data_IF_818822762162
#
_entry.id   IF_818822762162
#
_cell.length_a   1.000
_cell.length_b   1.000
_cell.length_c   1.000
_cell.angle_alpha   90.00
_cell.angle_beta   90.00
_cell.angle_gamma   90.00
#
_symmetry.space_group_name_H-M   'P 1'
#
loop_
_entity.id
_entity.type
_entity.pdbx_description
1 polymer ?
#
# COMPACT_ATOMS: atom_id res chain seq x y z
N UNK A 1 -4.74 23.99 -15.41
CA UNK A 1 -3.27 23.76 -15.77
C UNK A 1 -2.51 24.43 -14.80
N UNK A 2 -1.74 23.39 -15.11
CA UNK A 2 -0.36 24.06 -13.99
C UNK A 2 0.79 23.24 -14.32
N UNK A 3 2.21 24.02 -14.23
CA UNK A 3 3.29 23.38 -14.32
C UNK A 3 3.78 23.80 -15.97
N UNK A 4 3.30 24.30 -16.74
CA UNK A 4 3.57 24.85 -18.28
C UNK A 4 4.67 26.02 -17.84
N UNK A 5 5.82 25.43 -18.47
CA UNK A 5 7.28 26.51 -18.79
C UNK A 5 7.20 27.05 -20.00
N UNK A 6 6.35 26.51 -21.53
CA UNK A 6 6.71 27.09 -22.57
C UNK A 6 5.68 27.99 -22.40
N UNK A 7 4.09 27.77 -22.22
CA UNK A 7 2.61 28.48 -22.19
C UNK A 7 2.21 29.04 -20.54
N UNK A 8 3.55 29.92 -19.93
CA UNK A 8 3.58 29.98 -18.57
C UNK A 8 1.99 30.92 -18.26
N UNK A 9 1.51 31.91 -19.59
CA UNK A 9 0.17 32.47 -19.33
C UNK A 9 -1.29 32.03 -19.64
N UNK A 10 -0.52 30.49 -19.53
CA UNK A 10 -2.25 29.25 -19.25
C UNK A 10 -1.97 28.55 -18.12
N UNK A 11 -0.74 29.25 -17.22
CA UNK A 11 -1.16 28.79 -16.09
C UNK A 11 -2.20 29.26 -15.26
N UNK A 12 -2.52 28.22 -14.29
CA UNK A 12 -3.75 28.72 -13.37
C UNK A 12 -5.32 29.10 -13.61
N UNK A 13 -5.48 28.67 -15.46
CA UNK A 13 -6.51 28.63 -16.12
C UNK A 13 -7.02 27.13 -16.38
N UNK A 14 -8.44 26.99 -16.18
CA UNK A 14 -9.01 25.90 -16.53
C UNK A 14 -9.53 25.78 -17.78
N UNK A 15 -9.65 24.41 -18.29
CA UNK A 15 -10.37 24.41 -19.53
C UNK A 15 -11.78 25.28 -20.21
N UNK A 16 -12.28 25.32 -19.35
CA UNK A 16 -13.76 25.84 -19.77
C UNK A 16 -13.24 27.73 -19.70
N UNK A 17 -12.08 28.19 -18.55
CA UNK A 17 -11.41 29.54 -18.76
C UNK A 17 -11.10 30.08 -20.09
N UNK A 18 -10.24 28.66 -20.56
CA UNK A 18 -9.68 28.98 -22.14
C UNK A 18 -10.60 28.84 -22.73
N UNK A 19 -11.84 28.28 -23.20
CA UNK A 19 -12.39 27.68 -23.69
C UNK A 19 -13.30 29.19 -23.88
N UNK A 20 -14.18 29.69 -23.12
CA UNK A 20 -14.84 30.73 -23.31
C UNK A 20 -13.97 32.52 -23.49
N UNK A 21 -12.96 32.43 -23.64
CA UNK A 21 -12.03 33.32 -23.81
C UNK A 21 -11.84 33.83 -25.67
N UNK A 22 -12.62 34.72 -25.71
CA UNK A 22 -12.65 34.71 -27.69
C UNK A 22 -10.41 34.99 -28.05
N UNK A 23 -9.80 35.29 -27.20
CA UNK A 23 -8.59 35.52 -27.20
C UNK A 23 -7.57 33.96 -27.57
N UNK A 24 -8.12 33.50 -27.00
CA UNK A 24 -7.77 32.27 -27.03
C UNK A 24 -7.98 30.79 -27.82
N UNK A 25 -9.04 31.38 -28.65
CA UNK A 25 -9.86 30.42 -29.64
C UNK A 25 -8.80 29.14 -30.30
N UNK A 26 -7.89 29.75 -30.89
CA UNK A 26 -6.39 29.11 -31.64
C UNK A 26 -6.00 28.26 -30.62
N UNK A 27 -5.78 28.70 -29.21
CA UNK A 27 -5.29 27.76 -28.19
C UNK A 27 -6.16 26.63 -28.14
N UNK A 28 -7.18 26.57 -27.76
CA UNK A 28 -8.26 25.51 -28.23
C UNK A 28 -8.34 25.09 -28.98
N UNK A 29 -8.64 25.31 -30.30
CA UNK A 29 -8.69 24.68 -31.69
C UNK A 29 -7.20 23.75 -31.49
N UNK A 30 -5.86 23.90 -31.37
CA UNK A 30 -4.85 23.74 -31.22
C UNK A 30 -4.74 22.44 -30.43
N UNK A 31 -5.11 22.66 -28.93
CA UNK A 31 -5.44 21.95 -28.38
C UNK A 31 -6.89 20.08 -28.65
N UNK A 32 -7.61 20.90 -29.19
CA UNK A 32 -8.73 19.90 -29.44
C UNK A 32 -8.45 18.95 -30.73
N UNK A 33 -7.57 19.41 -31.86
CA UNK A 33 -7.24 18.31 -32.78
C UNK A 33 -5.72 18.32 -33.07
N UNK A 34 -5.24 18.35 -31.41
CA UNK A 34 -3.92 17.43 -31.39
C UNK A 34 -4.02 16.01 -31.50
N UNK A 35 -3.25 15.36 -32.09
CA UNK A 35 -3.68 14.22 -32.48
C UNK A 35 -2.97 13.13 -30.97
N UNK A 36 -4.06 12.54 -30.30
CA UNK A 36 -3.54 11.26 -29.68
C UNK A 36 -2.80 10.47 -30.12
N UNK A 37 -1.39 9.94 -30.26
CA UNK A 37 -0.34 9.47 -30.29
C UNK A 37 -0.73 7.81 -29.70
N UNK A 38 -1.21 6.55 -30.46
CA UNK A 38 -1.16 5.73 -29.78
C UNK A 38 -0.21 4.58 -30.62
N UNK A 39 0.85 4.00 -29.35
CA UNK A 39 2.22 2.89 -30.15
C UNK A 39 1.36 2.10 -29.03
N UNK A 40 1.37 0.53 -29.66
CA UNK A 40 0.87 -0.53 -29.51
C UNK A 40 2.33 -1.55 -29.62
N UNK A 41 2.95 -1.67 -27.99
CA UNK A 41 4.11 -2.74 -28.21
C UNK A 41 3.87 -3.77 -27.86
N UNK A 42 3.80 -5.09 -28.91
CA UNK A 42 3.99 -6.43 -28.99
C UNK A 42 5.01 -7.26 -28.28
N UNK A 43 5.19 -8.15 -27.86
CA UNK A 43 6.29 -9.28 -28.07
C UNK A 43 7.52 -8.38 -27.12
N UNK A 44 7.28 -8.01 -26.21
CA UNK A 44 8.76 -7.61 -25.45
C UNK A 44 9.17 -8.73 -24.78
N UNK A 45 10.31 -8.54 -24.12
CA UNK A 45 11.21 -10.00 -24.12
C UNK A 45 10.87 -10.36 -22.12
N UNK A 46 10.84 -9.28 -21.52
CA UNK A 46 10.74 -9.49 -20.14
C UNK A 46 9.33 -8.06 -19.68
N UNK A 47 8.81 -8.66 -18.35
CA UNK A 47 8.26 -7.75 -17.80
C UNK A 47 8.83 -6.20 -17.30
N UNK A 48 10.18 -6.79 -17.02
CA UNK A 48 11.21 -5.79 -16.76
C UNK A 48 11.68 -5.11 -18.18
N UNK A 49 11.66 -5.15 -18.89
CA UNK A 49 11.54 -4.39 -20.24
C UNK A 49 10.80 -3.50 -20.54
N UNK A 50 9.20 -3.79 -20.09
CA UNK A 50 8.30 -2.69 -20.36
C UNK A 50 8.15 -1.73 -18.85
N UNK A 51 8.85 -2.47 -17.82
CA UNK A 51 9.18 -1.24 -16.89
C UNK A 51 9.67 -0.17 -17.13
N UNK A 52 10.94 -0.87 -18.11
CA UNK A 52 12.07 0.44 -18.35
C UNK A 52 11.31 1.67 -19.27
N UNK A 53 10.62 0.54 -20.50
CA UNK A 53 9.79 1.32 -21.39
C UNK A 53 9.22 2.57 -20.45
N UNK A 54 8.32 2.09 -19.70
CA UNK A 54 7.00 2.76 -19.49
C UNK A 54 8.21 4.21 -18.11
N UNK A 55 9.37 3.55 -17.80
CA UNK A 55 9.76 4.65 -16.92
C UNK A 55 10.63 5.58 -17.77
N UNK A 56 10.61 4.93 -19.27
CA UNK A 56 11.19 6.34 -19.92
C UNK A 56 10.49 6.98 -20.93
N UNK A 57 8.96 6.45 -20.66
CA UNK A 57 7.86 7.13 -21.66
C UNK A 57 7.24 8.18 -20.94
N UNK A 58 7.67 7.68 -19.58
CA UNK A 58 7.34 8.24 -18.52
C UNK A 58 8.24 10.25 -18.47
N UNK A 59 9.38 9.86 -18.90
CA UNK A 59 10.77 11.04 -18.29
C UNK A 59 10.08 12.26 -19.66
N UNK A 60 9.37 13.10 -19.01
CA UNK A 60 9.11 14.27 -19.70
C UNK A 60 7.57 14.87 -18.94
N UNK A 61 7.00 13.51 -18.52
CA UNK A 61 5.62 13.41 -18.10
C UNK A 61 5.35 13.00 -16.37
N UNK A 62 4.19 13.35 -15.55
CA UNK A 62 3.78 12.83 -14.60
C UNK A 62 4.19 11.54 -14.39
N UNK A 63 5.47 10.86 -13.52
CA UNK A 63 6.13 9.72 -13.46
C UNK A 63 4.87 8.80 -12.69
N UNK A 64 4.32 7.55 -13.01
CA UNK A 64 3.40 6.62 -12.52
C UNK A 64 4.20 6.03 -11.36
N UNK A 65 3.47 6.19 -10.27
CA UNK A 65 3.78 5.29 -9.15
C UNK A 65 4.03 3.88 -9.42
N UNK A 66 4.59 3.03 -7.82
CA UNK A 66 4.81 1.93 -8.43
C UNK A 66 3.55 1.17 -8.25
N UNK A 67 2.50 1.90 -7.71
CA UNK A 67 1.41 0.84 -7.72
C UNK A 67 0.58 0.85 -9.29
N UNK A 68 0.56 2.09 -9.72
CA UNK A 68 -0.05 2.35 -10.92
C UNK A 68 0.90 1.89 -12.68
N UNK A 69 2.15 1.29 -11.60
CA UNK A 69 2.80 0.87 -13.10
C UNK A 69 2.42 -0.82 -13.10
N UNK A 70 2.29 -1.07 -11.87
CA UNK A 70 2.14 -3.00 -11.84
C UNK A 70 0.68 -3.18 -12.18
N UNK A 71 -0.49 -2.12 -11.48
CA UNK A 71 -1.54 -2.04 -12.43
C UNK A 71 -1.69 -2.71 -13.91
N UNK A 72 -0.88 -1.39 -14.75
CA UNK A 72 -0.59 -1.79 -15.77
C UNK A 72 0.20 -3.19 -16.48
N UNK A 73 1.07 -3.53 -15.56
CA UNK A 73 1.69 -4.49 -16.13
C UNK A 73 1.49 -5.61 -16.06
N UNK A 74 0.46 -6.15 -15.05
CA UNK A 74 -0.07 -7.35 -14.32
C UNK A 74 -1.69 -7.62 -14.65
N UNK A 75 -2.21 -7.47 -15.74
CA UNK A 75 -3.54 -7.16 -16.05
C UNK A 75 -4.14 -8.48 -15.46
N UNK A 76 -5.29 -8.54 -15.07
CA UNK A 76 -6.02 -10.05 -15.14
C UNK A 76 -7.07 -10.03 -13.92
N UNK A 77 -7.74 -10.63 -13.73
CA UNK A 77 -9.28 -10.70 -13.06
C UNK A 77 -8.80 -10.27 -11.63
N UNK A 78 -7.32 -10.32 -10.98
CA UNK A 78 -7.55 -10.46 -9.35
C UNK A 78 -6.70 -8.81 -9.25
N UNK A 79 -6.30 -8.50 -10.52
CA UNK A 79 -6.19 -6.72 -10.47
C UNK A 79 -7.09 -5.81 -10.87
N UNK A 80 -8.70 -6.24 -11.60
CA UNK A 80 -9.53 -5.77 -12.00
C UNK A 80 -10.29 -5.74 -10.58
N UNK A 81 -10.54 -6.64 -9.37
CA UNK A 81 -11.19 -7.60 -8.27
C UNK A 81 -10.57 -6.55 -7.38
N UNK A 82 -9.14 -5.97 -7.38
CA UNK A 82 -8.62 -5.48 -6.40
C UNK A 82 -8.64 -3.74 -6.43
N UNK A 83 -9.26 -3.81 -7.77
CA UNK A 83 -8.77 -2.06 -7.86
C UNK A 83 -10.34 -1.75 -7.71
N UNK A 84 -11.59 -2.49 -8.18
CA UNK A 84 -13.01 -2.19 -7.53
C UNK A 84 -13.19 -2.34 -5.87
N UNK A 85 -12.55 -3.19 -5.78
CA UNK A 85 -12.80 -3.18 -3.87
C UNK A 85 -11.99 -1.94 -3.21
N UNK A 86 -10.80 -1.46 -4.26
CA UNK A 86 -10.16 -0.09 -2.84
C UNK A 86 -10.92 1.22 -3.41
N UNK A 87 -11.98 1.01 -5.16
CA UNK A 87 -12.59 1.69 -5.00
C UNK A 87 -13.92 2.37 -4.37
N UNK A 88 -14.36 1.14 -3.94
CA UNK A 88 -15.19 1.18 -2.87
C UNK A 88 -15.31 1.14 -1.45
N UNK A 89 -14.01 0.85 -1.49
CA UNK A 89 -13.50 1.00 0.21
C UNK A 89 -13.63 2.32 1.02
N UNK A 90 -14.92 2.38 2.19
CA UNK A 90 -14.87 3.81 3.00
C UNK A 90 -13.44 3.44 4.37
N UNK A 91 -13.17 2.13 4.52
CA UNK A 91 -12.26 1.55 5.06
C UNK A 91 -10.88 2.69 4.76
N UNK A 92 -10.37 1.72 3.58
CA UNK A 92 -9.45 2.61 2.81
C UNK A 92 -9.36 4.11 2.88
N UNK A 93 -10.31 4.77 2.85
CA UNK A 93 -10.78 6.47 2.73
C UNK A 93 -10.74 7.00 3.92
N UNK A 94 -11.38 6.40 5.11
CA UNK A 94 -10.90 6.62 6.44
C UNK A 94 -9.14 6.78 6.39
N UNK A 95 -8.76 5.69 6.71
CA UNK A 95 -7.49 5.63 6.92
C UNK A 95 -6.30 6.62 6.04
N UNK A 96 -6.71 7.02 5.39
CA UNK A 96 -5.70 7.90 4.30
C UNK A 96 -6.53 9.40 3.77
N UNK A 97 -7.84 9.14 4.75
CA UNK A 97 -7.96 10.75 5.04
C UNK A 97 -8.72 11.37 4.19
N UNK A 98 -9.18 10.61 3.24
CA UNK A 98 -10.04 10.66 1.48
C UNK A 98 -11.13 10.64 1.51
N UNK A 99 -12.31 11.22 0.89
CA UNK A 99 -13.37 10.89 0.39
C UNK A 99 -13.72 10.28 -1.46
N UNK A 100 -12.60 10.06 -1.89
CA UNK A 100 -12.42 9.55 -3.19
C UNK A 100 -11.36 8.92 -3.53
N UNK A 101 -10.99 8.03 -4.05
CA UNK A 101 -9.72 6.74 -4.29
C UNK A 101 -9.09 7.57 -4.52
N UNK A 102 -7.76 6.99 -3.89
CA UNK A 102 -6.10 7.66 -4.38
C UNK A 102 -5.94 7.76 -5.62
N UNK A 103 -5.71 8.58 -6.40
CA UNK A 103 -5.59 8.92 -7.60
C UNK A 103 -3.87 8.39 -8.01
N UNK A 104 -3.12 7.89 -6.76
CA UNK A 104 -1.68 7.44 -7.18
C UNK A 104 -1.95 5.81 -6.64
N UNK A 105 -3.43 5.21 -6.49
CA UNK A 105 -3.48 4.23 -5.92
C UNK A 105 -2.89 3.68 -4.63
N UNK A 106 -3.25 4.51 -3.94
CA UNK A 106 -2.64 3.94 -2.28
C UNK A 106 -3.37 3.45 -1.86
N UNK A 107 -4.81 3.46 -2.05
CA UNK A 107 -5.89 2.97 -1.68
C UNK A 107 -5.46 1.20 -1.85
N UNK A 108 -4.93 0.80 -3.49
CA UNK A 108 -4.74 -0.32 -4.00
C UNK A 108 -3.38 -1.03 -3.34
N UNK A 109 -2.50 -0.04 -2.75
CA UNK A 109 -1.37 -0.47 -2.42
C UNK A 109 -1.25 -0.82 -1.04
N UNK A 110 -2.25 -0.42 -0.01
CA UNK A 110 -2.45 -0.90 1.13
C UNK A 110 -3.43 -2.01 1.08
N UNK A 111 -4.03 -2.57 0.18
CA UNK A 111 -4.66 -3.82 0.02
C UNK A 111 -3.89 -4.91 -0.19
N UNK A 112 -3.13 -4.60 -1.48
CA UNK A 112 -2.07 -5.44 -1.97
C UNK A 112 -1.02 -5.84 -0.42
N UNK A 113 -0.22 -4.88 -0.09
CA UNK A 113 0.55 -5.16 1.06
C UNK A 113 -0.36 -5.78 2.21
N UNK A 114 -0.94 -5.77 2.19
CA UNK A 114 -1.82 -7.06 3.57
C UNK A 114 -2.13 -8.20 2.77
N UNK A 115 -2.75 -8.23 1.97
CA UNK A 115 -3.12 -9.68 1.57
C UNK A 115 -1.09 -10.48 1.50
N UNK A 116 -0.51 -9.59 1.11
CA UNK A 116 1.07 -9.84 0.70
C UNK A 116 1.51 -10.60 2.03
N UNK A 117 1.46 -9.44 3.00
CA UNK A 117 2.06 -9.98 4.52
C UNK A 117 1.68 -11.16 5.02
N UNK A 118 0.10 -10.87 4.65
CA UNK A 118 -0.72 -12.24 5.61
C UNK A 118 -0.68 -13.35 5.00
N UNK A 119 -0.68 -13.59 3.88
CA UNK A 119 -0.59 -14.79 2.90
C UNK A 119 0.44 -15.56 2.30
N UNK A 120 1.83 -14.54 2.80
CA UNK A 120 3.09 -14.73 1.82
C UNK A 120 4.25 -13.97 1.97
N UNK A 121 4.45 -13.60 3.46
CA UNK A 121 5.21 -12.84 4.57
C UNK A 121 6.90 -13.93 4.11
N UNK A 122 6.45 -15.35 4.60
CA UNK A 122 7.77 -16.39 3.99
C UNK A 122 8.55 -15.55 2.92
N UNK A 123 7.58 -15.65 1.69
CA UNK A 123 8.35 -14.91 0.59
C UNK A 123 8.78 -13.72 0.44
N UNK A 124 8.84 -13.03 1.56
CA UNK A 124 9.05 -11.29 1.36
C UNK A 124 11.27 -11.52 1.33
N UNK A 125 11.72 -10.63 0.71
CA UNK A 125 13.29 -10.89 -0.11
C UNK A 125 13.68 -9.34 0.54
N UNK A 126 12.77 -8.02 1.17
CA UNK A 126 13.72 -6.96 1.77
C UNK A 126 13.55 -6.49 0.49
N UNK A 127 12.42 -6.15 -0.55
CA UNK A 127 12.08 -5.66 -2.03
C UNK A 127 10.90 -5.02 -1.69
N UNK A 128 10.32 -4.10 -1.43
CA UNK A 128 8.72 -4.24 -1.22
C UNK A 128 7.95 -3.80 -3.08
N UNK A 129 8.90 -3.26 -3.44
CA UNK A 129 8.10 -3.40 -5.26
C UNK A 129 8.49 -4.77 -5.79
N UNK A 130 9.25 -5.31 -5.61
CA UNK A 130 9.13 -7.13 -6.00
C UNK A 130 8.02 -7.59 -5.39
N UNK A 131 8.21 -7.81 -4.06
CA UNK A 131 7.18 -8.23 -3.46
C UNK A 131 5.82 -8.48 -4.02
N UNK A 132 5.28 -7.43 -3.99
CA UNK A 132 3.91 -6.63 -4.42
C UNK A 132 3.71 -6.87 -6.07
N UNK A 133 4.93 -7.00 -6.74
CA UNK A 133 4.74 -7.30 -8.03
C UNK A 133 4.64 -8.91 -8.19
N UNK A 134 5.25 -9.38 -7.21
CA UNK A 134 5.08 -11.20 -6.80
C UNK A 134 3.55 -11.17 -6.35
N UNK A 135 3.55 -10.90 -5.67
CA UNK A 135 2.16 -11.21 -5.31
C UNK A 135 0.95 -11.08 -5.68
N UNK A 136 0.65 -9.79 -6.88
CA UNK A 136 0.16 -9.75 -7.95
C UNK A 136 -0.22 -10.57 -8.84
N UNK A 137 1.67 -11.06 -9.44
CA UNK A 137 1.35 -12.27 -10.20
C UNK A 137 0.71 -13.45 -9.60
N UNK A 138 1.03 -13.87 -8.84
CA UNK A 138 0.85 -15.73 -8.22
C UNK A 138 -0.75 -15.19 -7.66
N UNK A 139 -1.28 -14.25 -7.29
CA UNK A 139 -3.03 -14.32 -7.43
C UNK A 139 -3.80 -14.08 -8.85
N UNK A 140 -2.88 -13.17 -9.44
CA UNK A 140 -3.42 -13.37 -10.49
C UNK A 140 -3.64 -15.10 -11.58
N UNK A 141 -2.56 -15.68 -11.44
CA UNK A 141 -2.82 -16.68 -12.01
C UNK A 141 -3.33 -17.83 -11.51
N UNK A 142 -3.23 -17.55 -10.09
CA UNK A 142 -4.18 -18.97 -9.32
C UNK A 142 -5.52 -18.44 -8.97
N UNK A 143 -5.78 -17.52 -9.63
CA UNK A 143 -7.18 -16.63 -9.33
C UNK A 143 -8.44 -17.22 -8.93
N UNK A 144 -8.77 -18.71 -9.73
CA UNK A 144 -10.12 -19.10 -9.64
C UNK A 144 -9.86 -19.66 -8.80
N UNK A 145 -8.80 -20.12 -7.56
CA UNK A 145 -8.93 -20.88 -6.61
C UNK A 145 -8.53 -20.09 -5.32
N UNK A 146 -7.78 -18.87 -5.69
CA UNK A 146 -7.33 -17.88 -4.36
C UNK A 146 -8.62 -17.02 -4.19
N UNK A 147 -9.60 -16.48 -4.69
CA UNK A 147 -10.62 -15.34 -4.71
C UNK A 147 -11.39 -15.63 -3.43
N UNK A 148 -11.76 -16.64 -3.11
CA UNK A 148 -12.44 -16.46 -2.01
C UNK A 148 -11.93 -16.73 -0.73
N UNK A 149 -10.67 -17.00 -0.59
CA UNK A 149 -9.74 -16.96 0.91
C UNK A 149 -9.31 -15.30 0.87
N UNK A 150 -9.09 -15.14 -0.53
CA UNK A 150 -8.95 -13.48 -0.95
C UNK A 150 -9.97 -12.56 -0.14
N UNK A 151 -11.44 -12.98 -0.56
CA UNK A 151 -12.36 -11.96 -0.59
C UNK A 151 -12.45 -12.07 1.53
N UNK A 152 -12.17 -13.16 1.70
CA UNK A 152 -12.44 -13.59 3.31
C UNK A 152 -11.03 -12.76 4.02
N UNK A 153 -10.10 -12.88 3.42
CA UNK A 153 -8.70 -11.99 4.11
C UNK A 153 -9.13 -10.24 4.11
N UNK A 154 -9.60 -9.48 3.06
CA UNK A 154 -10.58 -8.40 2.66
C UNK A 154 -11.56 -7.98 3.36
N UNK A 155 -12.44 -8.78 4.27
CA UNK A 155 -13.30 -8.88 5.32
C UNK A 155 -11.92 -8.53 6.40
N UNK A 156 -11.55 -9.50 6.73
CA UNK A 156 -10.51 -9.57 7.96
C UNK A 156 -9.74 -7.92 8.30
N UNK A 157 -9.35 -7.61 7.08
CA UNK A 157 -8.76 -6.10 6.70
C UNK A 157 -9.72 -5.25 7.70
N UNK A 158 -10.73 -5.15 6.48
CA UNK A 158 -12.01 -4.35 7.23
C UNK A 158 -12.53 -4.56 8.61
N UNK A 159 -12.43 -5.33 9.23
CA UNK A 159 -12.59 -5.68 10.83
C UNK A 159 -11.51 -5.33 11.28
N UNK A 160 -10.01 -5.49 10.98
CA UNK A 160 -9.08 -5.00 11.47
C UNK A 160 -8.76 -3.30 11.37
N UNK A 161 -9.58 -2.47 10.38
CA UNK A 161 -9.66 -1.49 10.15
C UNK A 161 -10.54 -0.74 11.22
N UNK A 162 -11.44 -1.37 11.58
CA UNK A 162 -12.50 -0.66 12.15
C UNK A 162 -12.54 -0.90 13.85
N UNK A 163 -11.76 -1.96 14.24
CA UNK A 163 -11.11 -1.95 15.35
C UNK A 163 -9.82 -1.01 15.74
N UNK A 164 -9.29 -1.20 14.92
CA UNK A 164 -7.87 -0.06 15.25
C UNK A 164 -8.49 1.43 14.97
N UNK A 165 -9.40 1.93 14.19
CA UNK A 165 -9.89 3.06 14.26
C UNK A 165 -11.12 3.22 15.68
N UNK A 166 -11.77 2.59 15.76
CA UNK A 166 -12.49 2.31 17.69
C UNK A 166 -10.73 2.41 18.82
N UNK A 167 -10.15 1.50 18.40
CA UNK A 167 -8.77 1.67 19.76
C UNK A 167 -8.27 3.05 19.50
N UNK A 168 -7.75 3.30 18.34
CA UNK A 168 -6.41 4.84 17.82
C UNK A 168 -7.03 5.96 17.65
N UNK A 169 -8.50 6.38 17.17
CA UNK A 169 -8.91 6.96 16.21
C UNK A 169 -8.62 7.01 14.67
N UNK A 170 -9.12 7.32 13.81
CA UNK A 170 -9.30 7.52 12.69
C UNK A 170 -7.80 8.98 11.83
N UNK A 171 -8.38 9.69 12.98
CA UNK A 171 -6.88 11.16 12.67
C UNK A 171 -5.28 10.16 13.18
N UNK A 172 -5.31 9.70 13.98
CA UNK A 172 -4.10 9.00 15.09
C UNK A 172 -3.56 7.95 14.49
N UNK A 173 -4.30 6.71 14.14
CA UNK A 173 -3.93 5.33 13.60
C UNK A 173 -2.92 5.75 12.54
N UNK A 174 -1.85 4.90 12.94
CA UNK A 174 -0.69 4.67 12.13
C UNK A 174 0.20 6.02 11.90
N UNK A 175 0.32 6.86 12.89
CA UNK A 175 0.85 8.32 13.00
C UNK A 175 1.78 8.27 13.84
N UNK A 176 2.99 8.63 13.50
CA UNK A 176 4.02 9.11 14.93
C UNK A 176 3.38 10.16 15.57
N UNK A 177 3.89 10.16 16.96
CA UNK A 177 3.15 11.54 17.87
C UNK A 177 3.86 12.68 17.01
N UNK A 178 2.97 13.71 16.74
CA UNK A 178 3.17 15.02 16.28
C UNK A 178 3.20 15.01 14.81
N UNK A 179 2.80 14.06 13.78
CA UNK A 179 2.89 13.80 12.84
C UNK A 179 1.06 13.26 12.35
N UNK A 180 0.63 14.14 11.37
CA UNK A 180 -0.14 14.18 10.53
C UNK A 180 -0.26 13.42 9.57
N UNK A 181 1.21 12.27 8.86
CA UNK A 181 1.35 11.77 7.74
C UNK A 181 1.07 10.31 8.48
N UNK A 182 0.08 9.54 7.42
CA UNK A 182 -0.35 7.91 7.50
C UNK A 182 1.07 7.41 6.95
N UNK A 183 1.38 6.27 8.09
CA UNK A 183 2.64 5.63 7.96
C UNK A 183 2.33 4.07 7.69
N UNK A 184 3.20 3.71 6.89
CA UNK A 184 2.60 2.39 5.71
C UNK A 184 2.82 1.26 6.82
N UNK A 185 4.15 1.20 7.21
CA UNK A 185 5.15 0.72 7.88
C UNK A 185 4.35 0.04 9.16
N UNK A 186 3.87 1.61 9.72
CA UNK A 186 3.32 1.29 10.96
C UNK A 186 1.87 0.47 10.61
N UNK A 187 1.25 0.78 9.88
CA UNK A 187 -0.08 0.47 9.82
C UNK A 187 -0.19 -1.50 9.62
N UNK A 188 1.36 -1.86 8.47
CA UNK A 188 1.54 -3.13 8.46
C UNK A 188 1.58 -3.86 9.32
N UNK A 189 2.32 -3.39 10.26
CA UNK A 189 2.05 -4.21 11.87
C UNK A 189 0.95 -4.13 12.62
N UNK A 190 0.43 -3.07 12.62
CA UNK A 190 -0.52 -3.02 13.26
C UNK A 190 -2.07 -3.86 12.53
N UNK A 191 -2.20 -4.01 11.30
CA UNK A 191 -3.18 -4.79 10.60
C UNK A 191 -2.83 -6.15 10.70
N UNK A 192 -1.71 -6.33 11.05
CA UNK A 192 -1.07 -8.06 10.53
C UNK A 192 -1.64 -8.81 11.75
N UNK A 193 -1.49 -8.35 12.86
CA UNK A 193 -2.25 -8.79 14.39
C UNK A 193 -3.75 -8.52 14.21
N UNK A 194 -4.30 -7.43 14.20
CA UNK A 194 -5.60 -7.01 13.89
C UNK A 194 -6.66 -7.87 12.79
N UNK A 195 -5.77 -8.52 12.27
CA UNK A 195 -6.57 -9.37 10.92
C UNK A 195 -6.83 -10.85 11.95
N UNK A 196 -6.55 -10.76 13.23
CA UNK A 196 -6.41 -12.24 13.77
C UNK A 196 -7.67 -11.90 14.35
N UNK A 197 -9.10 -12.91 14.43
CA UNK A 197 -10.11 -12.56 14.94
C UNK A 197 -9.91 -12.92 16.86
N UNK A 198 -9.28 -13.62 17.16
CA UNK A 198 -8.77 -13.64 18.71
C UNK A 198 -8.15 -12.49 19.19
N UNK A 199 -6.88 -12.12 18.69
CA UNK A 199 -5.94 -11.06 18.94
C UNK A 199 -6.83 -9.60 18.84
N UNK A 200 -7.25 -9.46 18.03
CA UNK A 200 -8.56 -8.04 17.64
C UNK A 200 -8.93 -8.07 18.89
N UNK A 201 -10.38 -9.03 18.98
CA UNK A 201 -11.55 -9.15 20.07
C UNK A 201 -10.57 -8.39 21.51
N UNK A 202 -9.00 -9.16 21.47
CA UNK A 202 -8.40 -9.32 22.99
C UNK A 202 -7.59 -7.49 23.10
N UNK A 203 -7.19 -6.55 21.73
CA UNK A 203 -6.89 -5.62 21.41
C UNK A 203 -7.98 -4.34 21.74
N UNK A 204 -8.73 -4.71 21.24
CA UNK A 204 -10.29 -4.20 21.67
C UNK A 204 -10.49 -4.32 23.03
N UNK A 205 -10.82 -4.67 23.80
CA UNK A 205 -10.81 -5.09 25.16
C UNK A 205 -10.05 -4.31 25.87
N UNK A 206 -8.93 -4.72 25.54
CA UNK A 206 -7.63 -3.67 25.98
C UNK A 206 -7.19 -2.54 25.99
N UNK A 207 -7.85 -2.26 24.77
CA UNK A 207 -7.77 -0.27 24.14
C UNK A 207 -7.03 0.46 24.97
N UNK A 208 -7.02 0.63 26.23
CA UNK A 208 -5.87 1.85 26.97
C UNK A 208 -4.61 1.17 26.68
N UNK A 209 -4.07 -0.18 27.29
CA UNK A 209 -2.91 -0.95 27.28
C UNK A 209 -2.31 -0.65 25.88
N UNK A 210 -3.25 -0.75 24.78
CA UNK A 210 -2.93 -1.09 23.64
C UNK A 210 -1.90 0.60 23.05
N UNK A 211 -3.04 1.38 23.66
CA UNK A 211 -2.68 2.58 22.69
C UNK A 211 -1.10 2.97 23.74
N UNK A 212 -0.84 2.92 25.18
CA UNK A 212 0.52 2.94 25.93
C UNK A 212 1.43 1.97 25.00
N UNK A 213 1.41 0.73 24.93
CA UNK A 213 2.54 -0.04 24.19
C UNK A 213 2.59 1.05 22.63
N UNK A 214 1.78 1.01 21.98
CA UNK A 214 1.70 1.73 21.01
C UNK A 214 2.54 3.42 21.18
N UNK A 215 2.50 4.04 22.14
CA UNK A 215 3.31 5.22 22.50
C UNK A 215 5.01 4.43 22.93
N UNK A 216 4.87 3.40 23.97
CA UNK A 216 6.09 3.25 23.80
C UNK A 216 6.92 2.75 22.89
N UNK A 217 6.74 2.18 21.45
CA UNK A 217 7.56 1.31 20.90
C UNK A 217 7.81 2.61 19.50
N UNK A 218 6.71 3.70 19.86
CA UNK A 218 7.19 5.11 18.99
C UNK A 218 8.21 5.79 19.80
N UNK A 219 8.64 5.43 20.84
CA UNK A 219 9.98 5.81 21.26
C UNK A 219 11.59 5.16 21.58
N UNK A 220 10.73 3.59 21.33
CA UNK A 220 12.17 2.71 20.93
C UNK A 220 12.57 2.94 19.75
N UNK A 221 14.09 3.30 19.83
CA UNK A 221 14.98 3.10 19.10
C UNK A 221 14.97 2.21 17.58
N UNK A 222 15.04 1.11 18.04
CA UNK A 222 14.71 -0.13 16.73
C UNK A 222 13.24 -0.03 16.28
N UNK A 223 12.60 0.40 16.73
CA UNK A 223 10.70 0.20 16.26
C UNK A 223 11.19 1.68 15.25
N UNK A 224 11.37 2.30 15.93
CA UNK A 224 11.58 4.10 15.20
C UNK A 224 12.65 3.68 14.07
N UNK A 225 13.86 3.19 14.17
CA UNK A 225 14.63 2.94 12.49
C UNK A 225 13.66 2.14 11.46
N UNK A 226 12.48 1.39 12.25
CA UNK A 226 12.08 0.08 11.13
C UNK A 226 10.72 0.65 10.78
N UNK A 227 10.68 1.92 10.78
CA UNK A 227 9.43 2.72 10.51
C UNK A 227 9.82 4.05 9.55
N UNK A 228 10.90 4.50 9.66
CA UNK A 228 11.82 5.50 9.08
C UNK A 228 12.95 5.29 8.19
N UNK A 229 13.55 4.51 8.03
CA UNK A 229 14.90 3.77 7.19
C UNK A 229 14.97 2.75 6.96
N UNK A 230 15.02 2.59 5.50
CA UNK A 230 14.87 1.43 4.71
C UNK A 230 13.50 0.51 5.22
N UNK A 231 12.12 1.09 5.10
CA UNK A 231 11.27 -0.04 5.87
C UNK A 231 11.12 -1.01 5.18
N UNK A 232 11.69 -1.17 3.43
CA UNK A 232 11.60 -2.44 2.83
C UNK A 232 12.70 -3.87 3.36
N UNK A 233 13.50 -3.32 4.45
CA UNK A 233 14.75 -4.13 4.34
C UNK A 233 13.88 -5.25 5.30
N UNK A 234 14.39 -6.89 5.09
CA UNK A 234 14.30 -7.47 5.70
C UNK A 234 14.61 -7.44 7.12
N UNK A 235 15.85 -7.07 7.91
CA UNK A 235 15.62 -6.25 9.24
C UNK A 235 14.44 -5.35 10.03
N UNK A 236 14.10 -4.67 8.75
CA UNK A 236 13.36 -3.24 9.84
C UNK A 236 11.76 -3.76 9.47
N UNK A 237 11.35 -4.86 8.22
CA UNK A 237 9.90 -5.38 8.23
C UNK A 237 9.64 -6.76 9.11
N UNK A 238 10.92 -7.28 9.60
CA UNK A 238 10.85 -8.41 10.90
C UNK A 238 10.81 -7.21 12.12
N UNK A 239 11.59 -6.28 12.08
CA UNK A 239 11.42 -5.70 14.04
C UNK A 239 10.13 -5.09 13.32
N UNK A 240 9.71 -4.41 12.99
CA UNK A 240 8.29 -3.78 12.99
C UNK A 240 6.92 -5.08 13.59
N UNK A 241 7.52 -5.99 12.65
CA UNK A 241 6.16 -7.02 12.83
C UNK A 241 6.21 -7.19 14.25
N UNK A 242 7.53 -7.89 14.47
CA UNK A 242 8.10 -8.78 15.79
C UNK A 242 8.19 -8.16 17.09
N UNK A 243 8.60 -6.79 17.25
CA UNK A 243 8.28 -6.22 18.44
C UNK A 243 6.76 -5.66 18.70
N UNK A 244 6.28 -5.20 17.78
CA UNK A 244 4.55 -5.35 17.68
C UNK A 244 4.11 -6.47 17.98
N UNK A 245 4.03 -7.54 17.64
CA UNK A 245 3.65 -8.77 18.28
C UNK A 245 4.14 -9.50 19.61
N UNK A 246 5.50 -8.85 19.70
CA UNK A 246 5.68 -9.07 21.58
C UNK A 246 5.19 -8.56 22.15
N UNK A 247 5.08 -6.99 22.41
CA UNK A 247 4.69 -6.42 23.08
C UNK A 247 3.02 -6.70 23.55
N UNK A 248 2.13 -7.01 22.23
CA UNK A 248 0.83 -7.46 21.81
C UNK A 248 0.78 -9.28 22.83
N UNK A 249 1.64 -9.56 22.92
CA UNK A 249 1.36 -10.92 23.32
C UNK A 249 1.91 -10.56 25.29
N UNK A 250 2.79 -9.64 25.49
CA UNK A 250 3.45 -9.23 26.93
C UNK A 250 1.79 -8.23 27.49
N UNK A 251 1.11 -7.59 26.65
CA UNK A 251 -0.08 -6.94 27.35
C UNK A 251 -1.52 -7.43 27.23
N UNK A 252 -1.60 -8.03 26.25
CA UNK A 252 -2.71 -8.96 26.20
C UNK A 252 -3.01 -10.13 27.50
N UNK A 253 -1.91 -10.85 27.20
CA UNK A 253 -1.52 -12.10 28.31
C UNK A 253 -1.80 -13.63 27.26
N UNK A 254 -1.89 -13.50 26.17
CA UNK A 254 -2.26 -14.50 25.18
C UNK A 254 -1.52 -14.73 24.18
N UNK A 255 -1.45 -16.07 23.91
CA UNK A 255 -0.29 -16.73 23.15
C UNK A 255 -0.24 -16.91 22.07
N UNK A 256 0.42 -16.30 20.78
CA UNK A 256 0.29 -16.51 19.42
C UNK A 256 1.42 -16.79 18.98
N UNK A 257 1.91 -16.86 17.73
CA UNK A 257 2.91 -17.19 16.89
C UNK A 257 3.32 -15.85 16.78
N UNK A 258 4.76 -15.50 16.79
CA UNK A 258 5.02 -13.86 15.97
C UNK A 258 6.46 -14.60 14.97
N UNK A 259 6.38 -13.59 13.74
CA UNK A 259 7.41 -13.87 12.98
C UNK A 259 8.93 -14.51 13.14
N UNK A 260 9.86 -14.76 12.57
CA UNK A 260 11.34 -15.45 13.57
C UNK A 260 11.72 -15.03 12.19
N UNK A 261 12.87 -14.46 12.71
CA UNK A 261 14.37 -14.10 11.41
C UNK A 261 14.56 -15.86 11.36
N UNK A 262 15.15 -15.81 9.85
CA UNK A 262 15.66 -17.50 9.42
C UNK A 262 16.63 -17.08 8.57
N UNK A 263 17.95 -17.83 8.90
CA UNK A 263 18.65 -17.94 7.65
C UNK A 263 18.51 -18.66 6.50
N UNK A 264 18.74 -18.23 5.70
CA UNK A 264 18.16 -19.38 4.14
C UNK A 264 19.43 -19.95 3.60
N UNK A 265 19.22 -20.79 3.10
CA UNK A 265 20.67 -21.59 1.99
C UNK A 265 21.50 -21.12 1.45
N UNK A 266 21.30 -19.74 1.31
CA UNK A 266 22.33 -19.43 0.41
C UNK A 266 23.08 -18.14 1.38
N UNK A 267 22.74 -18.00 2.71
CA UNK A 267 23.38 -17.39 3.42
C UNK A 267 22.81 -16.02 3.46
N UNK A 268 21.64 -15.83 3.30
CA UNK A 268 20.18 -14.64 3.30
C UNK A 268 19.52 -14.53 4.09
N UNK A 269 18.91 -13.36 5.03
CA UNK A 269 17.98 -13.63 5.68
C UNK A 269 16.75 -13.70 5.32
N UNK A 270 15.81 -14.12 5.98
CA UNK A 270 14.32 -14.12 5.62
C UNK A 270 13.59 -13.93 7.03
N UNK A 271 12.04 -14.28 6.91
CA UNK A 271 11.07 -14.15 7.54
C UNK A 271 10.34 -15.11 7.52
N UNK A 272 10.23 -16.29 8.78
CA UNK A 272 9.54 -16.98 9.13
C UNK A 272 8.51 -16.72 9.59
N UNK A 273 7.20 -18.05 9.54
CA UNK A 273 5.64 -17.18 10.10
C UNK A 273 4.79 -18.35 9.99
N UNK A 274 4.54 -19.24 10.63
CA UNK A 274 3.97 -20.33 11.24
C UNK A 274 1.88 -20.52 11.00
N UNK A 275 1.86 -19.06 10.79
CA UNK A 275 0.44 -18.34 11.15
C UNK A 275 -0.19 -18.23 12.19
N UNK A 276 -0.86 -17.96 12.85
CA UNK A 276 -1.50 -17.41 14.13
C UNK A 276 -2.12 -18.54 14.46
N UNK A 277 -1.77 -18.61 15.85
CA UNK A 277 -2.10 -20.22 16.53
C UNK A 277 -2.61 -20.02 17.75
#
# INVERSE_FOLDING_TARGET
MSGLEVRADLNRKSYTAIKDDPNRRDDINAFLNNTIRTVVIRNWPSTNFLHIVFLRLNTGSVKLSPQELRQAMVPGPFSEFIDDTALASAHTQRLLGRTSPDPRMRDVELLVRFLGFRNFLPTYGGRMKEFLDGVCQELTDTWANSQPRVQGDLNEFNSAVDALIEIFGADEIARKPGSKSFNRAIFDALAFYAADHEIRNSMTAHSGPIKDLYAELMRDDRFSEAIESDTAGIPHTFDRLSLWGLGLRRVLGIGFNVPMLIEREDGSAGIGFDGFR
#
